data_IF_755218816562
#
_entry.id   IF_755218816562
#
_cell.length_a   1.000
_cell.length_b   1.000
_cell.length_c   1.000
_cell.angle_alpha   90.00
_cell.angle_beta   90.00
_cell.angle_gamma   90.00
#
_symmetry.space_group_name_H-M   'P 1'
#
loop_
_entity.id
_entity.type
_entity.pdbx_description
1 polymer ?
#
# COMPACT_ATOMS: atom_id res chain seq x y z
N UNK A 1 20.63 15.71 18.30
CA UNK A 1 19.57 15.11 18.41
C UNK A 1 18.83 15.54 16.90
N UNK A 2 17.94 14.06 16.28
CA UNK A 2 17.51 14.13 15.53
C UNK A 2 16.06 14.74 15.59
N UNK A 3 15.42 15.97 14.86
CA UNK A 3 13.73 16.00 15.28
C UNK A 3 13.03 15.25 14.67
N UNK A 4 12.26 14.73 15.25
CA UNK A 4 11.24 13.64 15.01
C UNK A 4 10.07 14.65 13.62
N UNK A 5 9.80 14.68 12.48
CA UNK A 5 9.42 14.80 11.73
C UNK A 5 7.93 14.02 11.39
N UNK A 6 6.86 14.77 11.63
CA UNK A 6 5.59 14.16 11.50
C UNK A 6 4.71 15.14 10.17
N UNK A 7 4.34 14.07 9.19
CA UNK A 7 4.03 14.62 8.28
C UNK A 7 2.62 13.87 7.99
N UNK A 8 1.36 14.66 7.86
CA UNK A 8 -0.01 14.02 7.73
C UNK A 8 -0.56 14.66 6.77
N UNK A 9 -1.81 13.92 6.02
CA UNK A 9 -2.65 14.36 4.83
C UNK A 9 -3.76 14.19 5.27
N UNK A 10 -5.18 14.37 5.40
CA UNK A 10 -6.30 13.78 4.98
C UNK A 10 -7.18 14.01 4.00
N UNK A 11 -7.88 13.10 3.48
CA UNK A 11 -9.27 13.70 2.66
C UNK A 11 -10.42 12.75 2.76
N UNK A 12 -11.68 13.74 2.35
CA UNK A 12 -12.86 12.89 2.79
C UNK A 12 -13.22 12.16 1.20
N UNK A 13 -13.65 11.01 1.63
CA UNK A 13 -14.46 9.79 0.89
C UNK A 13 -15.29 9.92 1.61
N UNK A 14 -16.52 10.10 0.28
CA UNK A 14 -18.45 10.01 0.41
C UNK A 14 -18.73 8.82 -0.13
N UNK A 15 -18.10 7.53 1.12
CA UNK A 15 -18.21 6.22 0.65
C UNK A 15 -18.68 5.27 2.20
N UNK A 16 -19.12 4.49 2.29
CA UNK A 16 -19.16 3.64 3.51
C UNK A 16 -17.62 2.77 4.18
N UNK A 17 -17.49 3.31 5.15
CA UNK A 17 -16.11 3.24 5.88
C UNK A 17 -15.71 1.59 5.79
N UNK A 18 -17.00 0.56 5.18
CA UNK A 18 -16.62 -1.22 5.09
C UNK A 18 -15.88 -0.84 3.61
N UNK A 19 -16.43 -0.04 2.87
CA UNK A 19 -16.31 -0.43 1.66
C UNK A 19 -14.83 0.31 1.22
N UNK A 20 -14.60 1.23 1.97
CA UNK A 20 -13.05 2.08 1.21
C UNK A 20 -12.40 0.76 2.55
N UNK A 21 -11.90 0.64 3.39
CA UNK A 21 -11.56 -0.67 4.19
C UNK A 21 -11.43 -2.16 3.38
N UNK A 22 -12.84 -2.43 2.60
CA UNK A 22 -12.72 -3.84 1.68
C UNK A 22 -11.75 -3.42 0.64
N UNK A 23 -11.94 -2.26 -0.08
CA UNK A 23 -10.93 -2.07 -1.01
C UNK A 23 -9.17 -1.92 -0.71
N UNK A 24 -9.08 -1.03 0.30
CA UNK A 24 -7.14 -1.02 0.81
C UNK A 24 -7.13 -1.85 1.32
N UNK A 25 -7.87 -2.96 1.78
CA UNK A 25 -7.01 -4.17 2.80
C UNK A 25 -6.13 -5.29 1.37
N UNK A 26 -6.25 -5.00 0.11
CA UNK A 26 -5.78 -5.75 -0.82
C UNK A 26 -4.90 -5.12 -1.71
N UNK A 27 -2.94 -4.66 -1.65
CA UNK A 27 -2.87 -4.68 -1.59
C UNK A 27 -2.67 -4.00 -3.13
N UNK A 28 -3.00 -5.12 -3.82
CA UNK A 28 -3.46 -5.31 -5.48
C UNK A 28 -4.36 -3.83 -5.57
N UNK A 29 -4.84 -2.97 -5.15
CA UNK A 29 -5.20 -2.21 -5.74
C UNK A 29 -4.77 -1.21 -5.55
N UNK A 30 -3.38 -1.09 -5.06
CA UNK A 30 -2.69 0.18 -4.65
C UNK A 30 -2.35 0.33 -6.30
N UNK A 31 -2.38 -0.85 -7.00
CA UNK A 31 -2.37 -0.31 -8.63
C UNK A 31 -2.74 0.76 -9.59
N UNK A 32 -4.09 1.07 -8.52
CA UNK A 32 -5.31 1.95 -9.05
C UNK A 32 -4.91 3.38 -8.27
N UNK A 33 -4.04 4.15 -7.40
CA UNK A 33 -4.12 5.03 -6.78
C UNK A 33 -2.35 5.38 -6.00
N UNK A 34 -1.96 4.30 -5.88
CA UNK A 34 -0.35 4.45 -5.47
C UNK A 34 0.50 5.25 -6.81
N UNK A 35 1.08 6.65 -6.00
CA UNK A 35 1.58 7.43 -6.70
C UNK A 35 2.85 6.30 -7.64
N UNK A 36 3.97 5.48 -6.30
CA UNK A 36 4.32 4.98 -6.85
C UNK A 36 4.41 3.91 -7.79
N UNK A 37 3.50 2.98 -7.29
CA UNK A 37 3.00 2.05 -8.46
C UNK A 37 2.90 2.29 -10.05
N UNK A 38 1.83 3.62 -10.03
CA UNK A 38 1.30 4.01 -11.14
C UNK A 38 2.60 5.27 -11.91
N UNK A 39 3.58 4.82 -11.22
CA UNK A 39 4.69 5.99 -11.69
C UNK A 39 5.73 4.65 -12.19
N UNK A 40 5.72 3.87 -12.07
CA UNK A 40 6.67 2.50 -13.25
C UNK A 40 5.71 1.28 -13.30
N UNK A 41 4.61 1.34 -14.43
CA UNK A 41 3.81 0.27 -14.49
C UNK A 41 4.82 -0.92 -15.15
N UNK A 42 6.68 -0.86 -15.28
CA UNK A 42 7.09 -1.77 -15.80
C UNK A 42 8.02 -2.63 -14.67
N UNK A 43 7.70 -2.04 -13.31
CA UNK A 43 8.36 -2.50 -12.54
C UNK A 43 8.15 -4.04 -12.44
N UNK A 44 9.06 -4.69 -11.56
CA UNK A 44 8.92 -6.21 -11.63
C UNK A 44 8.52 -6.32 -10.07
N UNK A 45 7.53 -6.94 -10.36
CA UNK A 45 6.70 -7.26 -8.49
C UNK A 45 6.40 -8.89 -8.57
N UNK A 46 6.74 -8.95 -7.06
CA UNK A 46 6.12 -10.75 -6.90
C UNK A 46 5.60 -10.50 -5.98
N UNK A 47 4.98 -12.00 -5.19
CA UNK A 47 3.96 -11.84 -4.28
C UNK A 47 4.01 -13.16 -3.36
N UNK A 48 3.66 -13.01 -2.42
CA UNK A 48 3.70 -14.58 -1.84
C UNK A 48 2.83 -14.49 -0.89
N UNK A 49 2.04 -15.35 -0.65
CA UNK A 49 0.53 -15.62 0.35
C UNK A 49 -0.33 -15.33 -0.38
N UNK A 50 -1.93 -14.70 0.41
CA UNK A 50 -2.90 -14.25 0.03
C UNK A 50 -3.26 -12.88 0.10
N UNK A 51 -3.68 -12.36 -1.06
CA UNK A 51 -3.44 -10.91 -0.64
C UNK A 51 -5.16 -10.36 0.10
N UNK A 52 -4.90 -9.18 1.28
CA UNK A 52 -5.91 -9.00 2.30
C UNK A 52 -5.80 -9.66 3.28
N UNK A 53 -4.55 -10.55 3.28
CA UNK A 53 -4.46 -11.52 4.39
C UNK A 53 -3.26 -11.09 5.80
N UNK A 54 -3.43 -11.66 6.50
CA UNK A 54 -1.78 -11.13 7.21
C UNK A 54 -0.56 -12.25 6.74
N UNK A 55 0.29 -11.67 6.72
CA UNK A 55 1.19 -12.54 6.26
C UNK A 55 1.54 -12.58 4.76
N UNK A 56 0.45 -11.71 3.97
CA UNK A 56 1.43 -11.49 2.75
C UNK A 56 1.92 -10.26 2.32
N UNK A 57 3.07 -10.75 1.18
CA UNK A 57 3.92 -9.85 1.39
C UNK A 57 4.16 -9.71 -0.08
N UNK A 58 4.01 -8.30 -0.64
CA UNK A 58 4.06 -7.69 -2.01
C UNK A 58 5.31 -7.13 -2.11
N UNK A 59 6.47 -7.33 -3.16
CA UNK A 59 7.44 -6.45 -3.56
C UNK A 59 7.73 -6.19 -4.70
N UNK A 60 8.85 -5.19 -4.87
CA UNK A 60 8.45 -4.54 -6.14
C UNK A 60 9.88 -4.54 -6.65
N UNK A 61 10.40 -4.37 -7.97
CA UNK A 61 12.24 -3.66 -8.39
C UNK A 61 11.67 -3.45 -9.28
N UNK A 62 12.43 -1.63 -9.40
CA UNK A 62 11.96 -0.74 -10.26
C UNK A 62 13.43 -0.26 -10.57
N UNK A 63 13.74 0.10 -12.06
CA UNK A 63 14.69 0.83 -12.69
C UNK A 63 14.64 2.64 -12.29
N UNK A 64 13.57 2.38 -12.10
CA UNK A 64 13.23 4.08 -12.16
C UNK A 64 13.92 4.57 -10.68
N UNK A 65 15.10 5.70 -10.23
CA UNK A 65 15.30 6.30 -8.87
C UNK A 65 14.76 6.69 -8.23
N UNK A 66 13.21 7.13 -8.75
CA UNK A 66 12.44 7.49 -8.06
C UNK A 66 11.80 6.41 -7.03
N UNK A 67 11.16 5.45 -7.78
CA UNK A 67 10.49 4.21 -7.36
C UNK A 67 11.19 3.23 -6.48
N UNK A 68 12.33 2.89 -6.94
CA UNK A 68 13.46 2.21 -6.35
C UNK A 68 12.55 0.46 -5.92
N UNK A 69 13.39 -0.32 -5.09
CA UNK A 69 12.57 -1.58 -4.62
C UNK A 69 12.35 -1.22 -3.14
N UNK A 70 11.59 -2.59 -3.13
CA UNK A 70 10.69 -1.80 -1.36
C UNK A 70 9.65 -3.80 -1.34
N UNK A 71 9.66 -3.73 -0.30
CA UNK A 71 9.08 -4.55 0.20
C UNK A 71 7.49 -3.96 1.28
N UNK A 72 6.54 -4.47 0.98
CA UNK A 72 5.20 -4.56 1.74
C UNK A 72 4.82 -6.08 2.38
N UNK A 73 4.62 -6.08 4.19
CA UNK A 73 4.26 -7.01 4.13
C UNK A 73 3.32 -7.26 5.30
N UNK A 74 1.72 -7.46 5.56
CA UNK A 74 0.44 -7.12 5.89
C UNK A 74 0.64 -7.84 7.05
N UNK A 75 1.25 -7.21 8.63
CA UNK A 75 1.20 -7.48 10.13
C UNK A 75 0.13 -7.48 10.69
N UNK A 76 -0.71 -7.17 10.62
CA UNK A 76 -1.99 -7.13 11.08
C UNK A 76 -3.24 -6.38 10.57
N UNK A 77 -4.20 -7.03 10.34
CA UNK A 77 -5.75 -6.10 10.14
C UNK A 77 -6.75 -6.53 10.89
N UNK A 78 -7.14 -5.06 11.70
CA UNK A 78 -8.35 -5.14 12.54
C UNK A 78 -9.68 -4.35 11.77
N UNK A 79 -10.43 -5.31 11.36
CA UNK A 79 -11.58 -4.63 10.88
C UNK A 79 -12.30 -3.44 11.63
N UNK A 80 -12.70 -2.41 11.04
CA UNK A 80 -13.83 -1.39 11.60
C UNK A 80 -12.80 -0.74 12.71
N UNK A 81 -11.99 -0.15 12.49
CA UNK A 81 -10.70 0.51 13.09
C UNK A 81 -10.37 1.82 12.40
N UNK A 82 -11.32 2.64 12.26
CA UNK A 82 -11.19 3.84 12.10
C UNK A 82 -12.38 4.85 11.91
#
# INVERSE_FOLDING_TARGET
MAKDMHIEKSIIINTPKSEVFDFLKFIKNQNQFSVWNMKDPNQKTTEQGTDGTVGYIYTWDSKDKNVGAGAQEIKAITPGEK
#
